data_IF_493253937244
#
_entry.id   IF_493253937244
#
_cell.length_a   1.000
_cell.length_b   1.000
_cell.length_c   1.000
_cell.angle_alpha   90.00
_cell.angle_beta   90.00
_cell.angle_gamma   90.00
#
_symmetry.space_group_name_H-M   'P 1'
#
loop_
_entity.id
_entity.type
_entity.pdbx_description
1 polymer ?
#
# COMPACT_ATOMS: atom_id res chain seq x y z
N UNK A 1 -11.53 5.30 -0.06
CA UNK A 1 -11.51 4.84 1.43
C UNK A 1 -11.79 3.18 1.74
N UNK A 2 -12.87 2.95 1.21
CA UNK A 2 -13.52 1.43 0.82
C UNK A 2 -12.59 0.37 0.42
N UNK A 3 -11.99 1.03 -0.93
CA UNK A 3 -10.80 -0.12 -1.36
C UNK A 3 -9.60 -0.10 -1.59
N UNK A 4 -9.53 0.75 -0.28
CA UNK A 4 -7.74 0.79 0.40
C UNK A 4 -7.65 -0.40 1.62
N UNK A 5 -9.40 -0.83 2.34
CA UNK A 5 -9.56 -1.63 3.21
C UNK A 5 -9.19 -3.11 2.27
N UNK A 6 -9.49 -3.09 0.74
CA UNK A 6 -8.98 -4.25 0.20
C UNK A 6 -7.67 -4.66 -0.08
N UNK A 7 -7.25 -3.15 -0.69
CA UNK A 7 -5.79 -3.68 -0.75
C UNK A 7 -5.32 -3.96 0.72
N UNK A 8 -5.15 -3.37 1.88
CA UNK A 8 -4.91 -3.61 3.16
C UNK A 8 -5.34 -5.25 3.24
N UNK A 9 -6.14 -5.80 3.21
CA UNK A 9 -6.56 -7.51 3.54
C UNK A 9 -5.94 -8.05 2.60
N UNK A 10 -5.38 -7.79 1.28
CA UNK A 10 -4.82 -8.55 0.75
C UNK A 10 -3.15 -8.52 0.97
N UNK A 11 -2.82 -7.56 1.54
CA UNK A 11 -1.15 -7.42 1.96
C UNK A 11 -1.21 -8.07 3.02
N UNK A 12 -2.17 -8.11 3.95
CA UNK A 12 -2.06 -9.30 5.38
C UNK A 12 -2.32 -10.34 4.51
N UNK A 13 -2.63 -11.19 3.63
CA UNK A 13 -3.03 -12.45 2.53
C UNK A 13 -1.77 -12.90 2.13
N UNK A 14 -0.88 -11.80 2.05
CA UNK A 14 0.82 -12.50 1.40
C UNK A 14 1.56 -13.36 2.69
N UNK A 15 1.61 -14.84 1.77
CA UNK A 15 2.27 -15.65 3.08
C UNK A 15 3.71 -15.28 3.07
N UNK A 16 4.53 -15.06 2.70
CA UNK A 16 5.61 -14.71 3.49
C UNK A 16 6.38 -13.20 3.71
N UNK A 17 5.41 -12.92 4.52
CA UNK A 17 5.52 -11.62 5.43
C UNK A 17 5.95 -11.97 6.49
N UNK A 18 7.26 -11.14 6.76
CA UNK A 18 7.93 -11.07 7.88
C UNK A 18 6.66 -11.49 9.52
N UNK A 19 5.87 -9.89 8.93
CA UNK A 19 5.16 -9.57 9.97
C UNK A 19 4.23 -8.82 9.40
N UNK A 20 2.93 -9.83 9.96
CA UNK A 20 1.14 -8.96 9.07
C UNK A 20 1.14 -7.51 9.66
N UNK A 21 1.12 -6.24 9.06
CA UNK A 21 0.60 -5.04 9.16
C UNK A 21 -0.47 -5.24 9.76
N UNK A 22 -0.93 -4.27 11.16
CA UNK A 22 -1.81 -4.32 12.16
C UNK A 22 -2.72 -2.82 11.53
N UNK A 23 -3.78 -2.77 12.39
CA UNK A 23 -4.07 -1.36 11.86
C UNK A 23 -3.30 0.09 11.73
N UNK A 24 -2.88 -0.23 12.78
CA UNK A 24 -1.39 1.40 13.05
C UNK A 24 -0.79 1.24 12.18
N UNK A 25 -0.32 0.39 10.88
CA UNK A 25 0.34 0.88 9.89
C UNK A 25 -0.52 1.10 8.86
N UNK A 26 -1.59 0.27 8.85
CA UNK A 26 -3.19 1.02 7.89
C UNK A 26 -2.90 2.21 7.63
N UNK A 27 -3.12 2.76 9.02
CA UNK A 27 -3.71 4.22 9.23
C UNK A 27 -2.78 5.18 8.92
N UNK A 28 -0.76 4.43 9.32
CA UNK A 28 -0.02 5.70 8.92
C UNK A 28 0.08 5.70 7.32
N UNK A 29 -0.16 4.52 6.62
CA UNK A 29 0.21 4.67 5.26
C UNK A 29 -1.02 5.33 4.74
N UNK A 30 -2.20 5.25 5.37
CA UNK A 30 -3.07 6.56 4.17
C UNK A 30 -2.79 7.86 4.86
N UNK A 31 -2.58 7.94 6.03
CA UNK A 31 -1.91 9.31 6.68
C UNK A 31 -0.71 9.81 5.71
N UNK A 32 0.23 8.72 5.11
CA UNK A 32 1.22 8.37 4.27
C UNK A 32 0.94 9.16 2.90
N UNK A 33 -0.40 8.90 2.54
CA UNK A 33 -0.85 9.11 1.29
C UNK A 33 -1.69 10.49 1.05
N UNK A 34 -2.44 11.03 2.09
CA UNK A 34 -3.43 11.85 2.43
C UNK A 34 -1.69 13.17 1.87
N UNK A 35 -0.85 13.34 3.02
CA UNK A 35 0.59 13.91 3.02
C UNK A 35 0.42 14.53 1.69
N UNK A 36 1.08 13.38 0.56
CA UNK A 36 1.47 13.37 -0.81
C UNK A 36 0.44 13.67 -1.75
N UNK A 37 -0.91 14.07 -1.01
CA UNK A 37 -1.92 14.61 -1.72
C UNK A 37 -2.86 13.61 -2.69
N UNK A 38 -2.74 12.44 -2.05
CA UNK A 38 -3.31 10.94 -2.61
C UNK A 38 -4.56 10.94 -1.80
N UNK A 39 -5.42 11.18 -2.58
CA UNK A 39 -7.13 10.89 -1.66
C UNK A 39 -7.83 9.99 -1.83
N UNK A 40 -7.69 9.40 -2.81
CA UNK A 40 -8.57 8.38 -3.73
C UNK A 40 -7.78 7.14 -4.27
N UNK A 41 -8.27 5.90 -4.60
CA UNK A 41 -8.01 4.91 -5.72
C UNK A 41 -7.58 5.49 -6.76
N UNK A 42 -8.50 6.35 -7.46
CA UNK A 42 -8.13 6.89 -8.98
C UNK A 42 -6.94 7.82 -8.99
N UNK A 43 -6.19 8.65 -7.78
CA UNK A 43 -5.36 9.15 -7.44
C UNK A 43 -4.26 8.65 -7.61
N UNK A 44 -4.24 7.31 -7.20
CA UNK A 44 -3.01 6.06 -6.48
C UNK A 44 -2.81 5.82 -8.21
N UNK A 45 -4.19 5.72 -9.04
CA UNK A 45 -3.56 4.60 -10.36
C UNK A 45 -3.40 5.67 -11.29
N UNK A 46 -3.61 6.88 -10.99
CA UNK A 46 -3.09 8.19 -11.91
C UNK A 46 -1.56 8.19 -11.19
N UNK A 47 -1.01 8.20 -10.49
CA UNK A 47 0.39 8.48 -9.89
C UNK A 47 0.80 6.65 -9.46
N UNK A 48 0.48 5.75 -10.65
CA UNK A 48 1.05 4.59 -10.20
C UNK A 48 2.94 4.78 -10.83
N UNK A 49 3.13 5.46 -11.40
CA UNK A 49 4.83 5.79 -11.36
C UNK A 49 5.36 6.56 -10.49
N UNK A 50 4.72 6.92 -9.77
CA UNK A 50 5.47 8.09 -8.71
C UNK A 50 6.44 7.42 -7.74
N UNK A 51 7.25 7.68 -7.51
CA UNK A 51 8.28 7.51 -6.57
C UNK A 51 7.87 7.53 -4.73
N UNK A 52 7.51 8.37 -4.49
CA UNK A 52 6.27 8.71 -3.03
C UNK A 52 5.02 7.78 -2.88
N UNK A 53 4.55 7.42 -4.30
CA UNK A 53 3.02 5.94 -4.33
C UNK A 53 3.73 5.09 -3.83
N UNK A 54 5.23 4.91 -4.34
CA UNK A 54 6.16 3.65 -4.38
C UNK A 54 6.73 3.36 -3.43
N UNK A 55 7.53 4.61 -2.52
CA UNK A 55 7.31 4.10 -1.15
C UNK A 55 6.47 4.35 -0.14
N UNK A 56 5.23 4.26 -0.63
CA UNK A 56 4.69 4.43 0.57
C UNK A 56 4.27 3.04 1.31
N UNK A 57 4.52 2.01 0.77
CA UNK A 57 4.51 0.90 0.95
C UNK A 57 5.28 0.10 2.08
N UNK A 58 6.35 1.49 2.20
CA UNK A 58 7.21 1.18 3.77
C UNK A 58 5.92 1.40 5.16
N UNK A 59 5.51 2.43 4.98
CA UNK A 59 4.47 2.48 6.26
C UNK A 59 3.85 1.03 6.79
N UNK A 60 3.52 0.17 6.07
CA UNK A 60 2.89 -1.40 5.70
C UNK A 60 3.66 -2.37 6.09
N UNK A 61 5.17 -2.04 6.31
CA UNK A 61 6.27 -2.64 6.56
C UNK A 61 7.04 -3.14 7.68
N UNK A 62 7.10 -3.81 8.09
CA UNK A 62 8.33 -3.82 9.41
C UNK A 62 9.48 -4.17 8.56
N UNK A 63 10.24 -4.86 8.01
CA UNK A 63 11.00 -5.11 6.77
C UNK A 63 11.35 -4.56 5.88
N UNK A 64 12.79 -4.61 5.41
CA UNK A 64 12.68 -3.74 4.17
C UNK A 64 12.58 -4.75 3.00
N UNK A 65 12.77 -5.96 3.26
CA UNK A 65 12.43 -7.32 2.54
C UNK A 65 11.05 -7.49 2.10
N UNK A 66 10.45 -7.25 3.47
CA UNK A 66 8.61 -7.30 3.04
C UNK A 66 8.22 -5.89 1.81
N UNK A 67 9.11 -5.14 1.33
CA UNK A 67 8.52 -4.25 1.09
C UNK A 67 8.65 -4.56 -0.81
N UNK A 68 9.11 -5.11 -1.45
CA UNK A 68 8.87 -5.84 -2.50
C UNK A 68 7.56 -6.72 -2.92
N UNK A 69 7.16 -7.65 -2.09
CA UNK A 69 6.25 -7.92 -2.46
C UNK A 69 4.81 -7.19 -2.10
N UNK A 70 4.79 -6.17 -0.99
CA UNK A 70 3.96 -5.41 -0.75
C UNK A 70 3.78 -4.38 -2.04
N UNK A 71 4.91 -3.95 -2.78
CA UNK A 71 4.71 -3.24 -3.56
C UNK A 71 4.54 -3.79 -5.11
N UNK A 72 4.62 -4.74 -5.40
CA UNK A 72 3.90 -5.90 -6.44
C UNK A 72 2.19 -6.09 -6.30
N UNK A 73 2.35 -6.31 -5.02
CA UNK A 73 0.75 -6.25 -4.83
C UNK A 73 -0.36 -4.75 -5.17
N UNK A 74 0.76 -3.80 -4.77
CA UNK A 74 0.27 -2.46 -5.21
C UNK A 74 0.10 -2.18 -6.70
N UNK A 75 1.01 -2.93 -7.11
CA UNK A 75 0.97 -2.33 -8.67
C UNK A 75 -0.36 -3.60 -9.02
N UNK A 76 -0.02 -4.92 -8.72
CA UNK A 76 -1.64 -5.48 -9.54
C UNK A 76 -2.64 -5.15 -9.19
N UNK A 77 -2.99 -4.22 -7.78
CA UNK A 77 -4.17 -4.12 -7.26
C UNK A 77 -4.65 -2.89 -7.84
N UNK A 78 -3.68 -2.23 -8.60
CA UNK A 78 -3.73 -0.73 -9.38
C UNK A 78 -4.07 -0.47 -11.06
N UNK A 79 -4.10 -2.14 -11.31
CA UNK A 79 -4.15 -2.62 -12.46
C UNK A 79 -5.46 -3.26 -12.67
N UNK A 80 -6.39 -3.45 -11.74
CA UNK A 80 -7.60 -3.93 -11.63
C UNK A 80 -8.33 -2.64 -12.07
N UNK A 81 -9.36 -3.25 -13.19
CA UNK A 81 -10.03 -2.83 -13.80
C UNK A 81 -11.34 -2.09 -13.03
#
# INVERSE_FOLDING_TARGET
MADSVDFFVRVRSIANLSKKPATAEFIDWLAYLRRIGVQSRASLVAKRNDIEVMASVGALCKSQDDVSPVREELLAWLNEK
#
